data_IF_475072198780
#
_entry.id   IF_475072198780
#
_cell.length_a   1.000
_cell.length_b   1.000
_cell.length_c   1.000
_cell.angle_alpha   90.00
_cell.angle_beta   90.00
_cell.angle_gamma   90.00
#
_symmetry.space_group_name_H-M   'P 1'
#
loop_
_entity.id
_entity.type
_entity.pdbx_description
1 polymer ?
#
# COMPACT_ATOMS: atom_id res chain seq x y z
N UNK A 1 -1.30 -8.26 -13.30
CA UNK A 1 -0.18 -8.99 -12.59
C UNK A 1 -1.13 -10.63 -13.05
N UNK A 2 -0.37 -11.81 -12.16
CA UNK A 2 -1.58 -13.10 -12.24
C UNK A 2 -2.07 -12.74 -10.50
N UNK A 3 -3.00 -13.70 -10.53
CA UNK A 3 -3.77 -13.54 -9.50
C UNK A 3 -2.78 -14.34 -8.32
N UNK A 4 -2.40 -14.13 -7.27
CA UNK A 4 -1.57 -14.78 -5.91
C UNK A 4 -2.15 -16.02 -5.81
N UNK A 5 -1.58 -17.02 -5.43
CA UNK A 5 -1.70 -18.49 -5.47
C UNK A 5 -1.28 -18.92 -3.86
N UNK A 6 -1.84 -19.05 -3.04
CA UNK A 6 -1.26 -19.89 -1.75
C UNK A 6 -0.42 -20.22 -2.33
N UNK A 7 0.73 -20.69 -1.08
CA UNK A 7 1.66 -21.44 -1.00
C UNK A 7 2.71 -21.22 -2.29
N UNK A 8 2.21 -20.27 -3.11
CA UNK A 8 3.78 -19.86 -4.00
C UNK A 8 4.21 -18.50 -3.71
N UNK A 9 5.58 -17.98 -4.12
CA UNK A 9 6.05 -17.18 -4.04
C UNK A 9 5.08 -16.16 -4.51
N UNK A 10 5.27 -14.51 -3.85
CA UNK A 10 3.92 -13.54 -4.46
C UNK A 10 4.37 -13.09 -5.37
N UNK A 11 4.12 -12.67 -6.49
CA UNK A 11 4.56 -11.87 -7.63
C UNK A 11 5.15 -10.63 -7.57
N UNK A 12 6.15 -10.43 -8.06
CA UNK A 12 7.24 -9.57 -7.67
C UNK A 12 7.08 -7.99 -8.36
N UNK A 13 6.95 -7.11 -7.79
CA UNK A 13 6.46 -5.82 -8.59
C UNK A 13 7.45 -4.69 -7.89
N UNK A 14 7.28 -3.50 -8.59
CA UNK A 14 8.02 -1.96 -8.01
C UNK A 14 6.81 -1.43 -8.31
N UNK A 15 6.63 0.07 -7.74
CA UNK A 15 5.80 1.01 -7.81
C UNK A 15 6.71 2.13 -7.00
N UNK A 16 6.35 3.22 -7.56
CA UNK A 16 6.94 4.56 -6.75
C UNK A 16 5.65 4.57 -5.58
N UNK A 17 6.03 5.01 -4.38
CA UNK A 17 5.54 5.49 -3.62
C UNK A 17 4.58 7.53 -3.34
N UNK A 18 4.06 7.86 -2.43
CA UNK A 18 3.94 9.38 -2.64
C UNK A 18 4.62 10.61 -2.66
N UNK A 19 6.25 10.16 -2.96
CA UNK A 19 7.77 10.99 -2.60
C UNK A 19 8.29 10.75 -3.99
N UNK A 20 7.89 9.54 -4.79
CA UNK A 20 8.16 9.39 -5.84
C UNK A 20 9.13 8.32 -5.46
N UNK A 21 9.49 7.52 -4.43
CA UNK A 21 10.67 6.74 -4.29
C UNK A 21 10.19 5.24 -4.77
N UNK A 22 11.24 4.13 -5.13
CA UNK A 22 10.67 3.10 -6.08
C UNK A 22 10.64 2.22 -4.90
N UNK A 23 9.65 1.50 -4.39
CA UNK A 23 9.52 0.60 -3.06
C UNK A 23 9.44 -1.08 -4.13
N UNK A 24 10.16 -1.60 -3.92
CA UNK A 24 9.77 -2.85 -4.30
C UNK A 24 9.78 -4.56 -3.47
N UNK A 25 8.83 -4.89 -3.85
CA UNK A 25 8.67 -6.47 -3.08
C UNK A 25 9.09 -7.34 -2.72
N UNK A 26 10.23 -7.76 -3.65
CA UNK A 26 11.19 -8.86 -3.66
C UNK A 26 12.63 -8.40 -2.60
N UNK A 27 12.81 -6.74 -2.15
CA UNK A 27 13.61 -5.87 -1.46
C UNK A 27 13.28 -6.40 0.34
N UNK A 28 11.93 -6.94 0.16
CA UNK A 28 11.64 -7.09 1.95
C UNK A 28 11.36 -8.27 2.03
N UNK A 29 11.89 -9.28 1.38
CA UNK A 29 12.23 -10.58 1.82
C UNK A 29 13.02 -10.67 3.24
N UNK A 30 12.30 -11.78 3.95
CA UNK A 30 12.25 -11.94 5.22
C UNK A 30 11.71 -11.00 6.70
N UNK A 31 10.90 -10.11 5.87
CA UNK A 31 9.85 -9.43 6.63
C UNK A 31 8.22 -9.54 6.23
N UNK A 32 7.38 -9.84 6.79
CA UNK A 32 6.23 -9.59 6.69
C UNK A 32 5.66 -8.21 6.31
N UNK A 33 4.79 -8.95 4.95
CA UNK A 33 4.55 -7.55 4.27
C UNK A 33 2.90 -7.86 4.27
N UNK A 34 2.37 -6.62 4.82
CA UNK A 34 0.68 -6.05 4.35
C UNK A 34 0.77 -5.42 3.01
N UNK A 35 -0.18 -6.17 2.31
CA UNK A 35 -0.66 -5.34 0.82
C UNK A 35 -1.95 -5.09 0.81
N UNK A 36 -2.56 -3.49 1.10
CA UNK A 36 -3.49 -3.40 1.33
C UNK A 36 -4.19 -2.48 -0.09
N UNK A 37 -4.98 -3.16 -0.96
CA UNK A 37 -5.80 -3.18 -2.04
C UNK A 37 -6.84 -1.93 -2.44
N UNK A 38 -7.00 -0.97 -2.57
CA UNK A 38 -8.24 -0.30 -2.23
C UNK A 38 -9.02 0.58 -3.81
N UNK A 39 -9.31 0.71 -3.81
CA UNK A 39 -10.22 1.24 -5.08
C UNK A 39 -9.97 2.66 -5.35
N UNK A 40 -9.85 3.34 -4.39
CA UNK A 40 -9.04 4.76 -4.10
C UNK A 40 -9.31 5.90 -3.63
N UNK A 41 -8.46 7.10 -3.18
CA UNK A 41 -8.24 7.90 -2.08
C UNK A 41 -9.16 8.84 -2.45
N UNK A 42 -9.07 8.76 -1.02
CA UNK A 42 -10.33 10.24 -0.87
C UNK A 42 -11.69 9.75 -0.69
N UNK A 43 -11.95 8.47 -1.71
CA UNK A 43 -13.43 8.31 -1.16
C UNK A 43 -14.03 7.62 -0.14
N UNK A 44 -15.34 7.94 0.45
CA UNK A 44 -15.54 7.55 1.69
C UNK A 44 -15.70 6.22 2.57
N UNK A 45 -15.07 5.13 1.76
CA UNK A 45 -15.34 3.72 3.11
C UNK A 45 -13.61 3.46 2.61
N UNK A 46 -12.96 3.38 1.79
CA UNK A 46 -11.32 3.56 1.24
C UNK A 46 -10.34 4.65 2.60
N UNK A 47 -11.22 5.97 2.72
CA UNK A 47 -10.42 6.77 3.63
C UNK A 47 -11.14 5.88 5.32
N UNK A 48 -12.10 5.38 5.01
CA UNK A 48 -12.23 4.86 6.38
C UNK A 48 -11.45 3.88 6.82
N UNK A 49 -11.38 3.05 5.66
CA UNK A 49 -10.03 1.61 5.89
C UNK A 49 -8.88 2.01 6.43
N UNK A 50 -8.29 2.83 5.43
CA UNK A 50 -6.93 3.76 5.67
C UNK A 50 -6.78 4.30 7.01
N UNK A 51 -7.86 5.45 7.49
CA UNK A 51 -7.79 6.04 8.65
C UNK A 51 -7.68 4.39 9.94
N UNK A 52 -8.60 4.00 9.72
CA UNK A 52 -8.79 2.43 10.83
C UNK A 52 -7.62 1.68 10.51
N UNK A 53 -7.02 2.21 10.16
CA UNK A 53 -5.34 1.81 9.68
C UNK A 53 -4.22 2.31 10.59
N UNK A 54 -4.39 3.64 9.97
CA UNK A 54 -3.81 4.48 11.40
C UNK A 54 -3.86 4.52 12.63
N UNK A 55 -4.91 4.40 12.70
CA UNK A 55 -5.56 4.24 14.40
C UNK A 55 -5.46 3.36 15.26
N UNK A 56 -4.58 2.23 14.76
CA UNK A 56 -4.44 1.00 15.04
C UNK A 56 -2.55 0.69 14.54
N UNK A 57 -2.22 1.23 14.14
CA UNK A 57 -0.61 1.28 13.73
C UNK A 57 0.27 0.64 14.69
N UNK A 58 0.07 1.14 15.92
CA UNK A 58 1.10 0.68 17.11
C UNK A 58 0.82 -0.96 17.17
N UNK A 59 -0.59 -1.83 16.86
CA UNK A 59 -0.97 -3.11 16.79
C UNK A 59 -0.14 -3.66 15.31
N UNK A 60 -0.18 -3.34 14.74
CA UNK A 60 0.45 -3.46 13.51
C UNK A 60 2.03 -3.18 13.43
N UNK A 61 2.56 -2.33 13.82
CA UNK A 61 4.35 -2.14 14.14
C UNK A 61 4.42 -3.33 14.94
N UNK A 62 4.12 -3.58 16.15
CA UNK A 62 4.25 -4.31 17.23
C UNK A 62 4.15 -6.26 16.70
N UNK A 63 3.97 -6.44 15.32
CA UNK A 63 4.00 -7.36 14.81
C UNK A 63 5.38 -7.67 13.33
N UNK A 64 5.74 -6.43 13.55
CA UNK A 64 7.01 -6.54 12.78
C UNK A 64 6.72 -6.05 11.08
N UNK A 65 5.33 -6.22 10.94
CA UNK A 65 5.29 -6.08 9.37
C UNK A 65 5.05 -5.12 8.59
N UNK A 66 5.71 -4.56 7.55
CA UNK A 66 5.31 -3.28 6.73
C UNK A 66 3.99 -3.46 6.02
N UNK A 67 3.54 -2.51 6.55
CA UNK A 67 1.91 -2.26 5.85
C UNK A 67 2.22 -1.03 4.39
N UNK A 68 1.88 -1.49 3.49
CA UNK A 68 1.32 -0.64 2.34
C UNK A 68 0.11 -0.53 1.44
N UNK A 69 -0.50 0.50 1.12
CA UNK A 69 -1.48 0.84 0.23
C UNK A 69 -1.14 0.77 -1.09
N UNK A 70 -1.92 0.12 -1.64
CA UNK A 70 -2.03 -0.01 -3.42
C UNK A 70 -2.98 0.50 -4.45
N UNK A 71 -3.18 1.60 -4.91
CA UNK A 71 -4.49 2.25 -6.18
C UNK A 71 -3.70 2.27 -6.98
N UNK A 72 -4.90 2.83 -7.84
CA UNK A 72 -4.72 3.02 -9.55
C UNK A 72 -4.48 4.85 -9.03
N UNK A 73 -4.27 5.56 -7.65
CA UNK A 73 -4.24 7.01 -7.94
C UNK A 73 -2.72 7.13 -8.22
N UNK A 74 -2.59 8.47 -8.32
CA UNK A 74 -1.33 8.91 -8.72
C UNK A 74 -0.33 9.18 -7.72
N UNK A 75 0.64 9.56 -7.74
CA UNK A 75 1.99 10.04 -6.71
C UNK A 75 1.65 10.71 -5.43
N UNK A 76 1.01 11.89 -6.20
CA UNK A 76 0.53 13.15 -6.48
C UNK A 76 -0.94 12.69 -5.11
N UNK A 77 -1.74 12.23 -5.58
CA UNK A 77 -2.70 11.45 -4.94
C UNK A 77 -2.77 11.45 -3.49
N UNK A 78 -1.76 10.47 -3.78
CA UNK A 78 -0.94 9.27 -2.70
C UNK A 78 -0.24 10.52 -1.81
N UNK A 79 0.32 11.30 -1.98
CA UNK A 79 0.92 12.58 -1.29
C UNK A 79 -0.21 12.84 -0.12
N UNK A 80 -1.15 14.14 -1.02
CA UNK A 80 -1.91 14.56 -0.21
C UNK A 80 -2.77 14.12 0.34
N UNK A 81 -3.41 12.65 -0.23
CA UNK A 81 -4.22 12.17 0.93
C UNK A 81 -3.08 11.92 2.21
N UNK A 82 -2.35 10.96 2.42
CA UNK A 82 -1.39 10.70 3.40
C UNK A 82 -1.13 11.84 4.34
N UNK A 83 -0.83 12.93 3.64
CA UNK A 83 -0.96 14.25 4.66
C UNK A 83 -2.02 14.99 5.37
N UNK A 84 -3.19 15.02 4.23
CA UNK A 84 -4.58 15.67 5.08
C UNK A 84 -4.86 14.07 6.27
N UNK A 85 -4.88 12.77 5.68
CA UNK A 85 -5.13 12.00 6.85
C UNK A 85 -4.46 11.54 7.97
N UNK A 86 -3.15 12.12 7.69
CA UNK A 86 -1.88 11.48 8.96
C UNK A 86 -2.02 10.28 8.45
N UNK A 87 -2.05 9.61 7.58
CA UNK A 87 -1.92 8.19 7.08
C UNK A 87 0.17 8.04 7.45
N UNK A 88 0.39 6.70 8.17
CA UNK A 88 2.00 6.32 8.82
C UNK A 88 1.93 5.10 7.60
N UNK A 89 1.35 4.70 7.49
CA UNK A 89 1.76 3.69 5.98
C UNK A 89 2.48 4.95 4.69
N UNK A 90 2.85 3.76 3.91
CA UNK A 90 3.27 4.30 2.75
C UNK A 90 2.21 3.58 1.58
N UNK A 91 1.76 4.78 0.59
CA UNK A 91 0.60 4.49 -0.25
C UNK A 91 1.60 4.30 -1.69
N UNK A 92 0.74 3.16 -2.45
CA UNK A 92 2.11 2.78 -3.65
C UNK A 92 1.16 3.35 -5.16
N UNK A 93 1.72 4.00 -5.89
CA UNK A 93 0.90 3.99 -7.18
C UNK A 93 1.02 3.23 -8.24
N UNK A 94 -0.18 2.74 -8.54
CA UNK A 94 -0.08 1.72 -9.71
C UNK A 94 -1.15 2.28 -10.71
N UNK A 95 -0.45 3.62 -11.15
CA UNK A 95 -1.03 4.47 -12.07
C UNK A 95 -1.74 3.26 -13.49
N UNK A 96 -0.74 2.15 -14.22
CA UNK A 96 -1.01 1.66 -15.21
C UNK A 96 -1.37 0.30 -15.11
N UNK A 97 -2.08 0.23 -13.59
CA UNK A 97 -3.31 -0.69 -13.39
C UNK A 97 -2.72 -1.91 -13.54
N UNK A 98 -1.47 -2.39 -13.35
CA UNK A 98 -0.49 -3.82 -13.77
C UNK A 98 -0.17 -4.59 -12.67
N UNK A 99 -0.47 -4.11 -11.14
CA UNK A 99 -0.18 -4.71 -10.10
C UNK A 99 -1.81 -4.88 -9.45
N UNK A 100 -2.38 -3.97 -8.95
CA UNK A 100 -3.77 -3.52 -8.21
C UNK A 100 -5.09 -4.32 -9.91
N UNK A 101 -4.81 -4.92 -10.27
CA UNK A 101 -5.79 -5.96 -11.63
C UNK A 101 -5.55 -7.00 -11.76
#
# INVERSE_FOLDING_TARGET
MGKPTINSPAPDFTLPDGDGNQWCLSEQRGKVVVLLFYPGDETPICTKQMCSVRDRWDDYTATGAEVVGISSDSVESHRKFSEHHKLPLRLLSDADANVAT
#
